data_IF_262098830126
#
_entry.id   IF_262098830126
#
_cell.length_a   1.000
_cell.length_b   1.000
_cell.length_c   1.000
_cell.angle_alpha   90.00
_cell.angle_beta   90.00
_cell.angle_gamma   90.00
#
_symmetry.space_group_name_H-M   'P 1'
#
loop_
_entity.id
_entity.type
_entity.pdbx_description
1 polymer ?
#
# COMPACT_ATOMS: atom_id res chain seq x y z
N UNK A 1 16.88 28.87 14.67
CA UNK A 1 15.50 28.38 13.75
C UNK A 1 16.30 27.14 12.64
N UNK A 2 15.69 25.79 13.15
CA UNK A 2 16.35 24.56 12.68
C UNK A 2 16.63 25.19 10.75
N UNK A 3 17.83 24.48 10.53
CA UNK A 3 18.17 24.67 9.46
C UNK A 3 17.13 23.07 8.16
N UNK A 4 16.50 22.85 9.06
CA UNK A 4 15.06 22.09 8.00
C UNK A 4 14.51 22.50 7.65
N UNK A 5 14.22 23.79 7.39
CA UNK A 5 13.08 24.29 6.98
C UNK A 5 13.80 25.48 5.67
N UNK A 6 15.02 25.98 5.52
CA UNK A 6 15.49 26.18 4.25
C UNK A 6 15.75 26.01 2.98
N UNK A 7 14.81 26.86 2.38
CA UNK A 7 14.95 25.83 0.75
C UNK A 7 15.84 25.78 0.20
N UNK A 8 17.03 26.50 0.41
CA UNK A 8 18.47 26.06 -0.56
C UNK A 8 18.81 24.49 0.24
N UNK A 9 18.29 24.30 1.13
CA UNK A 9 19.08 22.69 1.89
C UNK A 9 17.97 21.81 1.50
N UNK A 10 16.47 21.80 1.10
CA UNK A 10 16.09 21.51 0.61
C UNK A 10 16.00 21.20 -0.87
N UNK A 11 15.69 22.37 -1.37
CA UNK A 11 16.47 22.23 -2.95
C UNK A 11 17.38 22.53 -3.41
N UNK A 12 18.68 21.93 -2.91
CA UNK A 12 20.19 21.51 -2.77
C UNK A 12 20.00 20.51 -3.65
N UNK A 13 20.22 20.91 -5.26
CA UNK A 13 20.35 20.27 -6.53
C UNK A 13 21.30 18.66 -6.18
N UNK A 14 22.40 18.61 -5.64
CA UNK A 14 23.59 17.29 -5.57
C UNK A 14 23.84 17.45 -3.87
N UNK A 15 22.90 16.77 -2.88
CA UNK A 15 23.68 16.67 -1.61
C UNK A 15 24.80 15.47 -1.84
N UNK A 16 26.13 15.80 -1.49
CA UNK A 16 26.56 14.44 -1.15
C UNK A 16 25.91 13.21 -0.76
N UNK A 17 25.89 12.18 -1.73
CA UNK A 17 26.22 10.41 -1.65
C UNK A 17 26.45 10.05 -0.78
N UNK A 18 26.21 10.50 0.78
CA UNK A 18 27.22 9.83 1.96
C UNK A 18 26.17 8.28 1.91
N UNK A 19 26.68 7.51 2.39
CA UNK A 19 25.83 5.64 1.86
C UNK A 19 24.71 5.49 2.67
N UNK A 20 23.92 6.81 3.13
CA UNK A 20 22.78 6.07 3.53
C UNK A 20 21.81 5.80 2.59
N UNK A 21 21.86 6.00 1.01
CA UNK A 21 21.50 5.98 0.46
C UNK A 21 21.26 4.50 -0.04
N UNK A 22 22.08 3.09 0.45
CA UNK A 22 22.50 2.14 0.44
C UNK A 22 20.86 1.12 1.16
N UNK A 23 21.00 2.02 2.27
CA UNK A 23 19.50 1.95 3.42
C UNK A 23 18.38 2.15 2.78
N UNK A 24 18.27 3.26 1.66
CA UNK A 24 17.00 3.47 1.08
C UNK A 24 16.59 1.85 0.01
N UNK A 25 17.51 1.94 -0.48
CA UNK A 25 17.27 0.61 -1.59
C UNK A 25 17.42 -0.68 -0.41
N UNK A 26 18.26 -0.65 0.39
CA UNK A 26 17.62 -2.03 1.08
C UNK A 26 16.30 -2.55 1.63
N UNK A 27 15.47 -0.77 1.74
CA UNK A 27 14.11 -1.04 2.58
C UNK A 27 13.25 -0.92 0.94
N UNK A 28 13.33 -0.22 0.24
CA UNK A 28 12.44 -0.28 -1.21
C UNK A 28 12.38 -1.57 -1.50
N UNK A 29 13.61 -2.63 -1.70
CA UNK A 29 13.93 -3.73 -2.09
C UNK A 29 13.18 -5.16 -0.79
N UNK A 30 13.17 -4.50 0.01
CA UNK A 30 12.48 -5.61 1.14
C UNK A 30 10.83 -5.28 1.11
N UNK A 31 10.48 -3.59 0.30
CA UNK A 31 9.30 -4.09 0.55
C UNK A 31 8.23 -4.45 -0.92
N UNK A 32 9.14 -4.58 -1.83
CA UNK A 32 9.31 -5.08 -3.12
C UNK A 32 9.09 -6.64 -2.41
N UNK A 33 10.18 -7.20 -2.10
CA UNK A 33 10.25 -8.76 -1.57
C UNK A 33 9.13 -9.03 -0.84
N UNK A 34 8.38 -8.27 0.16
CA UNK A 34 6.98 -8.48 1.19
C UNK A 34 5.99 -8.07 0.54
N UNK A 35 5.92 -7.56 -0.91
CA UNK A 35 4.77 -7.47 -1.77
C UNK A 35 4.86 -8.80 -2.18
N UNK A 36 5.72 -9.38 -2.92
CA UNK A 36 5.78 -10.79 -4.20
C UNK A 36 5.16 -11.86 -2.55
N UNK A 37 5.59 -11.45 -1.71
CA UNK A 37 5.56 -12.82 -0.53
C UNK A 37 3.59 -12.91 -0.08
N UNK A 38 3.54 -11.38 0.33
CA UNK A 38 2.09 -11.11 -0.03
C UNK A 38 1.30 -11.66 -0.67
N UNK A 39 1.49 -11.65 -2.25
CA UNK A 39 0.89 -12.36 -3.49
C UNK A 39 0.50 -13.84 -3.02
N UNK A 40 2.07 -14.63 -2.72
CA UNK A 40 2.12 -15.83 -2.74
C UNK A 40 0.85 -16.10 -1.60
N UNK A 41 1.08 -15.71 -0.17
CA UNK A 41 0.24 -16.22 0.91
C UNK A 41 -1.25 -15.90 0.47
N UNK A 42 -1.85 -15.37 -0.48
CA UNK A 42 -3.15 -15.41 -0.43
C UNK A 42 -4.11 -16.52 -0.72
N UNK A 43 -3.87 -17.72 -0.54
CA UNK A 43 -4.33 -18.63 -0.90
C UNK A 43 -5.12 -18.93 0.48
N UNK A 44 -5.41 -18.60 1.49
CA UNK A 44 -5.84 -18.92 2.92
C UNK A 44 -6.70 -17.80 3.84
N UNK A 45 -6.75 -16.66 2.83
CA UNK A 45 -7.33 -15.18 3.19
C UNK A 45 -9.24 -15.99 3.06
N UNK A 46 -9.82 -14.99 3.95
CA UNK A 46 -11.17 -14.40 3.71
C UNK A 46 -11.32 -13.79 2.75
N UNK A 47 -12.59 -13.59 1.59
CA UNK A 47 -12.06 -12.82 0.32
C UNK A 47 -12.34 -11.29 1.29
N UNK A 48 -12.85 -11.06 2.40
CA UNK A 48 -12.71 -9.62 3.00
C UNK A 48 -10.92 -9.11 3.25
N UNK A 49 -10.38 -10.17 3.69
CA UNK A 49 -8.86 -10.18 3.89
C UNK A 49 -7.74 -10.24 2.63
N UNK A 50 -8.36 -10.81 1.52
CA UNK A 50 -7.78 -10.84 0.51
C UNK A 50 -7.86 -9.29 -0.48
N UNK A 51 -9.22 -8.56 -0.25
CA UNK A 51 -9.26 -6.95 -0.61
C UNK A 51 -7.98 -6.01 -0.45
N UNK A 52 -8.24 -6.60 0.97
CA UNK A 52 -6.92 -5.65 1.79
C UNK A 52 -5.98 -6.19 1.66
N UNK A 53 -5.61 -7.26 1.76
CA UNK A 53 -4.26 -7.74 1.27
C UNK A 53 -4.05 -7.16 -0.29
N UNK A 54 -4.79 -6.91 -1.24
CA UNK A 54 -4.19 -6.53 -2.50
C UNK A 54 -4.00 -5.05 -2.44
N UNK A 55 -5.34 -4.31 -1.86
CA UNK A 55 -4.43 -2.95 -1.84
C UNK A 55 -2.90 -2.64 -0.97
N UNK A 56 -2.79 -3.77 0.27
CA UNK A 56 -1.27 -3.64 0.60
C UNK A 56 -0.41 -3.71 -0.55
N UNK A 57 -0.48 -5.15 -0.79
CA UNK A 57 0.48 -5.34 -2.10
C UNK A 57 0.76 -3.99 -3.16
N UNK A 58 -0.44 -3.63 -3.78
CA UNK A 58 -0.62 -2.54 -4.80
C UNK A 58 0.01 -1.27 -4.16
N UNK A 59 0.03 -0.91 -2.66
CA UNK A 59 0.60 -0.11 -2.04
C UNK A 59 2.38 -0.42 -1.56
N UNK A 60 2.19 -1.65 -1.46
CA UNK A 60 3.86 -1.71 -1.42
C UNK A 60 4.67 -2.16 -2.55
N UNK A 61 3.90 -2.44 -3.79
CA UNK A 61 4.47 -2.64 -4.90
C UNK A 61 5.04 -1.02 -6.15
N UNK A 62 3.97 -0.10 -5.22
CA UNK A 62 4.01 0.97 -6.11
C UNK A 62 4.96 1.45 -5.84
N UNK A 63 4.97 2.00 -4.49
CA UNK A 63 5.81 2.51 -3.64
C UNK A 63 7.44 2.18 -3.60
N UNK A 64 7.37 0.90 -3.53
CA UNK A 64 8.72 -0.32 -3.61
C UNK A 64 9.31 0.18 -5.05
N UNK A 65 8.76 0.05 -6.10
CA UNK A 65 8.84 0.48 -7.54
C UNK A 65 9.71 2.09 -7.71
N UNK A 66 8.46 2.74 -7.47
CA UNK A 66 8.77 4.09 -7.03
C UNK A 66 9.73 4.59 -6.29
N UNK A 67 9.96 4.14 -5.42
CA UNK A 67 11.40 3.96 -4.47
C UNK A 67 12.51 3.69 -5.41
N UNK A 68 12.42 2.54 -5.71
CA UNK A 68 14.22 2.37 -6.86
C UNK A 68 13.70 2.96 -7.52
N UNK A 69 12.69 3.66 -8.62
CA UNK A 69 13.13 4.35 -9.50
C UNK A 69 14.10 5.98 -9.12
N UNK A 70 13.71 6.12 -7.84
CA UNK A 70 13.91 7.30 -7.28
C UNK A 70 15.72 6.97 -6.81
N UNK A 71 16.02 6.20 -6.21
CA UNK A 71 16.95 5.55 -6.14
C UNK A 71 18.49 5.56 -7.43
N UNK A 72 17.63 5.15 -8.33
CA UNK A 72 18.25 5.43 -9.63
C UNK A 72 18.46 6.66 -10.21
N UNK A 73 17.33 7.56 -10.16
CA UNK A 73 17.64 8.62 -10.74
C UNK A 73 18.48 9.86 -9.99
N UNK A 74 18.83 8.83 -8.40
CA UNK A 74 20.23 9.59 -7.68
C UNK A 74 21.00 9.19 -8.30
N UNK A 75 21.44 7.94 -8.48
CA UNK A 75 22.32 7.23 -9.13
C UNK A 75 22.99 7.93 -10.38
N UNK A 76 22.14 8.25 -10.83
CA UNK A 76 22.48 8.92 -12.47
C UNK A 76 22.57 10.45 -11.88
N UNK A 77 22.98 10.81 -10.75
CA UNK A 77 22.93 12.13 -10.40
C UNK A 77 21.91 13.03 -11.33
N UNK A 78 20.80 13.26 -11.70
CA UNK A 78 19.89 13.52 -12.78
C UNK A 78 19.64 15.33 -11.83
N UNK A 79 19.90 16.53 -11.93
CA UNK A 79 19.76 17.49 -11.33
C UNK A 79 17.90 17.68 -10.69
N UNK A 80 17.76 17.53 -9.71
CA UNK A 80 16.62 18.43 -9.24
C UNK A 80 15.15 16.78 -8.81
N UNK A 81 15.92 15.25 -9.43
CA UNK A 81 15.12 14.11 -9.09
C UNK A 81 15.87 13.29 -7.56
N UNK A 82 17.48 13.87 -7.54
CA UNK A 82 18.07 13.06 -6.71
C UNK A 82 18.10 14.02 -4.96
N UNK A 83 17.26 15.49 -5.35
CA UNK A 83 16.60 15.99 -4.09
C UNK A 83 16.18 15.93 -2.87
N UNK A 84 16.45 16.25 -1.99
CA UNK A 84 15.50 15.71 -0.60
C UNK A 84 14.01 16.07 -0.78
N UNK A 85 13.65 16.54 -1.87
CA UNK A 85 12.25 17.03 -1.90
C UNK A 85 11.65 15.67 -2.63
N UNK A 86 12.01 14.86 -3.08
CA UNK A 86 11.79 13.53 -4.02
C UNK A 86 11.08 12.75 -2.80
N UNK A 87 12.26 12.59 -1.60
CA UNK A 87 12.00 11.97 -0.01
C UNK A 87 11.03 12.59 0.64
N UNK A 88 11.43 13.87 0.15
CA UNK A 88 9.71 14.14 1.30
C UNK A 88 8.27 13.91 0.28
N UNK A 89 8.30 14.10 -0.82
CA UNK A 89 6.93 13.84 -1.89
C UNK A 89 6.81 11.99 -2.15
N UNK A 90 7.65 11.41 -1.56
CA UNK A 90 7.73 9.85 -1.22
C UNK A 90 6.97 9.60 0.19
N UNK A 91 7.37 10.22 0.91
CA UNK A 91 6.86 10.35 2.25
C UNK A 91 5.34 10.61 2.46
N UNK A 92 4.84 11.89 1.49
CA UNK A 92 3.28 12.55 1.75
C UNK A 92 2.86 11.57 1.23
N UNK A 93 2.86 10.76 -0.26
CA UNK A 93 2.25 9.93 -0.88
C UNK A 93 2.20 8.51 -0.08
N UNK A 94 3.06 7.89 0.70
CA UNK A 94 3.27 6.91 2.04
C UNK A 94 2.23 7.29 2.77
N UNK A 95 2.10 8.54 3.47
CA UNK A 95 1.46 8.76 4.36
C UNK A 95 -0.14 9.04 4.17
N UNK A 96 -0.45 9.95 2.83
CA UNK A 96 -1.54 9.62 2.47
C UNK A 96 -2.36 8.43 1.83
N UNK A 97 -1.52 7.70 1.14
CA UNK A 97 -2.01 5.93 0.96
C UNK A 97 -1.95 5.21 2.27
N UNK A 98 -1.08 5.13 2.90
CA UNK A 98 -0.89 4.52 4.83
C UNK A 98 -2.25 4.95 5.01
N UNK A 99 -2.48 5.81 5.38
CA UNK A 99 -3.55 6.58 5.85
C UNK A 99 -5.12 6.53 5.58
N UNK A 100 -5.15 5.92 4.25
CA UNK A 100 -6.34 5.87 3.48
C UNK A 100 -6.63 3.96 4.00
N UNK A 101 -5.53 3.22 3.81
CA UNK A 101 -5.44 2.45 3.90
C UNK A 101 -5.91 1.56 5.11
N UNK A 102 -5.53 2.54 6.05
CA UNK A 102 -5.28 2.25 7.52
C UNK A 102 -7.29 2.37 7.72
N UNK A 103 -7.51 3.55 7.77
CA UNK A 103 -8.93 4.34 7.61
C UNK A 103 -9.88 2.64 6.94
N UNK A 104 -9.97 2.49 5.83
CA UNK A 104 -10.72 1.43 5.63
C UNK A 104 -10.21 -0.11 6.33
N UNK A 105 -9.12 -0.14 6.88
CA UNK A 105 -9.12 -1.12 7.89
C UNK A 105 -9.63 -1.33 9.10
N UNK A 106 -9.78 -0.15 9.48
CA UNK A 106 -10.16 0.09 11.14
C UNK A 106 -11.94 0.54 10.61
N UNK A 107 -12.38 0.81 9.44
CA UNK A 107 -13.86 1.14 9.15
C UNK A 107 -14.53 0.36 8.34
N UNK A 108 -13.88 -0.18 7.24
CA UNK A 108 -14.71 -1.16 6.53
C UNK A 108 -14.60 -2.43 7.02
N UNK A 109 -13.86 -3.00 7.52
CA UNK A 109 -13.37 -5.01 7.41
C UNK A 109 -14.42 -5.04 8.19
N UNK A 110 -14.77 -3.86 9.69
CA UNK A 110 -15.74 -4.47 10.79
C UNK A 110 -16.87 -4.66 9.76
N UNK A 111 -17.41 -3.45 9.29
CA UNK A 111 -18.71 -3.20 8.52
C UNK A 111 -19.24 -4.56 7.90
N UNK A 112 -18.29 -4.77 6.41
CA UNK A 112 -17.99 -5.55 5.68
C UNK A 112 -18.88 -7.50 6.25
N UNK A 113 -17.32 -7.56 7.69
CA UNK A 113 -17.90 -8.65 8.40
C UNK A 113 -19.34 -8.67 8.92
N UNK A 114 -19.97 -7.34 9.65
CA UNK A 114 -21.36 -7.49 9.65
C UNK A 114 -22.19 -7.84 9.00
N UNK A 115 -22.34 -7.08 7.66
CA UNK A 115 -23.13 -7.60 6.52
C UNK A 115 -23.35 -8.74 6.27
N UNK A 116 -21.91 -9.48 5.76
CA UNK A 116 -21.90 -10.95 6.07
C UNK A 116 -22.68 -11.40 6.46
N UNK A 117 -22.25 -11.45 8.13
CA UNK A 117 -23.03 -12.12 9.40
C UNK A 117 -24.53 -12.42 9.20
N UNK A 118 -24.90 -10.62 8.62
CA UNK A 118 -26.62 -10.57 8.42
C UNK A 118 -26.84 -11.34 6.99
N UNK A 119 -26.26 -11.66 6.14
CA UNK A 119 -26.93 -11.97 5.13
C UNK A 119 -26.80 -13.63 5.45
N UNK A 120 -25.42 -14.12 5.74
CA UNK A 120 -25.90 -15.45 6.39
C UNK A 120 -27.29 -16.28 7.15
N UNK A 121 -27.15 -14.82 8.65
CA UNK A 121 -28.73 -15.21 9.03
C UNK A 121 -29.84 -15.31 8.24
N UNK A 122 -30.08 -13.88 7.57
CA UNK A 122 -30.96 -14.28 6.55
C UNK A 122 -31.09 -15.59 5.53
N UNK A 123 -29.97 -15.66 4.97
CA UNK A 123 -30.21 -17.09 4.35
C UNK A 123 -30.29 -18.22 4.96
N UNK A 124 -30.15 -18.96 6.36
CA UNK A 124 -30.32 -19.57 7.18
C UNK A 124 -31.82 -19.65 7.39
N UNK A 125 -32.54 -18.15 7.86
CA UNK A 125 -34.05 -18.64 7.83
C UNK A 125 -35.15 -18.41 6.55
N UNK A 126 -34.28 -18.72 5.48
CA UNK A 126 -35.20 -18.60 4.43
C UNK A 126 -35.54 -19.62 4.01
N UNK A 127 -36.90 -20.13 3.39
CA UNK A 127 -36.68 -21.85 3.61
C UNK A 127 -36.40 -22.15 2.10
N UNK A 128 -36.41 -23.56 1.92
CA UNK A 128 -35.25 -23.92 1.11
C UNK A 128 -35.90 -23.75 -0.84
N UNK A 129 -37.38 -23.72 -0.61
CA UNK A 129 -37.35 -23.32 -2.34
C UNK A 129 -37.15 -21.81 -2.53
N UNK A 130 -36.52 -21.20 -1.44
CA UNK A 130 -36.00 -19.47 -1.93
C UNK A 130 -34.67 -19.42 -1.88
N UNK A 131 -33.94 -20.56 -1.27
CA UNK A 131 -32.53 -21.12 -1.70
C UNK A 131 -31.86 -21.73 -2.55
N UNK A 132 -32.55 -22.17 -3.27
CA UNK A 132 -32.79 -22.88 -4.55
C UNK A 132 -32.88 -21.79 -5.93
N UNK A 133 -33.56 -20.99 -5.73
CA UNK A 133 -33.78 -20.05 -6.92
C UNK A 133 -32.53 -19.11 -6.72
N UNK A 134 -32.34 -18.35 -5.57
CA UNK A 134 -30.74 -17.74 -5.67
C UNK A 134 -29.49 -18.34 -5.97
N UNK A 135 -29.44 -19.91 -5.86
CA UNK A 135 -28.37 -20.42 -6.19
C UNK A 135 -29.09 -20.75 -7.68
N UNK A 136 -29.49 -20.77 -8.45
CA UNK A 136 -30.05 -20.91 -9.97
C UNK A 136 -29.72 -19.76 -10.83
N UNK A 137 -29.87 -18.59 -10.45
CA UNK A 137 -29.93 -17.25 -10.92
C UNK A 137 -28.47 -16.70 -11.16
N UNK A 138 -27.43 -17.51 -10.68
CA UNK A 138 -25.96 -16.82 -10.21
C UNK A 138 -25.31 -17.83 -11.42
N UNK A 139 -26.05 -18.47 -12.66
CA UNK A 139 -25.48 -19.30 -13.59
C UNK A 139 -25.54 -18.33 -14.87
#
# INVERSE_FOLDING_TARGET
MGKLFRPDYIFSATPPANGLYIYLLIVFGLMIVIAILLAFFKSKLEKIYLKLQNRIFNLLLTLGIIGLFFVLFRYEQIPYFGSRLMILLLLLTFLFWGGWIAFYWIFEIPQEKLEARKKQKFIKYLPQAAKRKIRGSTR
#
